data_IF_938582324569
#
_entry.id   IF_938582324569
#
_cell.length_a   1.000
_cell.length_b   1.000
_cell.length_c   1.000
_cell.angle_alpha   90.00
_cell.angle_beta   90.00
_cell.angle_gamma   90.00
#
_symmetry.space_group_name_H-M   'P 1'
#
loop_
_entity.id
_entity.type
_entity.pdbx_description
1 polymer ?
#
# COMPACT_ATOMS: atom_id res chain seq x y z
N UNK A 1 11.84 15.98 -32.50
CA UNK A 1 10.31 16.29 -30.69
C UNK A 1 9.34 15.41 -31.68
N UNK A 2 8.79 14.95 -32.82
CA UNK A 2 7.87 14.05 -32.95
C UNK A 2 7.65 12.27 -32.43
N UNK A 3 8.97 11.93 -32.23
CA UNK A 3 8.83 10.49 -32.01
C UNK A 3 9.21 10.49 -30.18
N UNK A 4 9.11 11.46 -29.35
CA UNK A 4 8.90 11.53 -28.36
C UNK A 4 7.53 11.84 -28.24
N UNK A 5 6.84 12.24 -28.42
CA UNK A 5 5.01 12.65 -28.56
C UNK A 5 4.37 10.74 -28.84
N UNK A 6 4.66 10.72 -29.81
CA UNK A 6 4.44 9.31 -30.16
C UNK A 6 4.49 8.07 -29.39
N UNK A 7 5.71 7.98 -28.96
CA UNK A 7 6.15 7.36 -27.09
C UNK A 7 5.39 7.56 -25.71
N UNK A 8 4.89 9.20 -26.23
CA UNK A 8 4.30 9.38 -24.41
C UNK A 8 2.73 8.88 -24.96
N UNK A 9 2.46 9.04 -25.96
CA UNK A 9 0.97 8.70 -26.07
C UNK A 9 0.56 7.72 -26.55
N UNK A 10 1.76 6.55 -27.04
CA UNK A 10 1.62 5.17 -26.69
C UNK A 10 1.76 4.52 -24.75
N UNK A 11 2.62 4.66 -24.51
CA UNK A 11 2.55 4.57 -23.27
C UNK A 11 1.41 5.52 -22.72
N UNK A 12 0.44 6.34 -22.53
CA UNK A 12 -0.62 6.47 -22.11
C UNK A 12 -1.16 5.86 -22.27
N UNK A 13 -1.46 4.87 -23.81
CA UNK A 13 -2.05 4.30 -23.92
C UNK A 13 -2.27 2.71 -23.49
N UNK A 14 -1.13 2.47 -23.29
CA UNK A 14 -0.98 1.04 -22.80
C UNK A 14 -1.00 0.61 -21.43
N UNK A 15 -0.45 2.11 -20.69
CA UNK A 15 -0.36 2.06 -18.84
C UNK A 15 -1.62 1.50 -18.49
N UNK A 16 -2.72 2.19 -18.87
CA UNK A 16 -3.74 0.67 -18.27
C UNK A 16 -4.06 0.00 -17.96
N UNK A 17 -3.48 -0.47 -19.35
CA UNK A 17 -4.07 -2.71 -19.78
C UNK A 17 -2.90 -3.06 -19.15
N UNK A 18 -1.71 -2.36 -18.80
CA UNK A 18 -0.64 -3.39 -18.06
C UNK A 18 -0.90 -3.06 -16.34
N UNK A 19 -2.00 -2.21 -16.02
CA UNK A 19 -1.80 -1.75 -14.23
C UNK A 19 -3.38 -2.83 -14.20
N UNK A 20 -3.95 -3.19 -15.41
CA UNK A 20 -5.49 -4.27 -15.48
C UNK A 20 -4.42 -5.34 -15.11
N UNK A 21 -3.22 -5.75 -16.14
CA UNK A 21 -2.63 -7.02 -16.38
C UNK A 21 -1.95 -7.66 -14.75
N UNK A 22 -1.79 -6.69 -14.15
CA UNK A 22 -0.98 -6.68 -12.56
C UNK A 22 -1.59 -7.06 -11.49
N UNK A 23 -3.00 -6.17 -11.73
CA UNK A 23 -4.24 -6.39 -11.13
C UNK A 23 -5.10 -7.83 -10.89
N UNK A 24 -4.74 -8.11 -11.80
CA UNK A 24 -5.82 -9.41 -12.27
C UNK A 24 -4.63 -10.50 -12.35
N UNK A 25 -3.00 -10.33 -12.53
CA UNK A 25 -2.25 -11.16 -12.30
C UNK A 25 -1.81 -11.58 -10.82
N UNK A 26 -2.17 -10.58 -9.90
CA UNK A 26 -2.03 -10.51 -8.54
C UNK A 26 -3.10 -11.80 -7.86
N UNK A 27 -4.34 -11.56 -8.61
CA UNK A 27 -5.64 -12.38 -7.75
C UNK A 27 -4.98 -14.12 -8.45
N UNK A 28 -4.65 -14.23 -9.60
CA UNK A 28 -4.52 -15.33 -10.59
C UNK A 28 -3.43 -16.01 -10.10
N UNK A 29 -2.41 -15.59 -9.21
CA UNK A 29 -1.28 -15.88 -8.84
C UNK A 29 -1.70 -17.13 -7.42
N UNK A 30 -2.69 -16.57 -6.60
CA UNK A 30 -3.28 -17.53 -5.83
C UNK A 30 -3.77 -18.93 -6.43
N UNK A 31 -4.39 -19.07 -8.12
CA UNK A 31 -4.75 -20.53 -8.34
C UNK A 31 -3.27 -21.60 -8.74
N UNK A 32 -2.30 -20.63 -8.36
CA UNK A 32 -0.49 -21.28 -8.59
C UNK A 32 -0.13 -21.96 -7.69
N UNK A 33 0.63 -23.18 -7.99
CA UNK A 33 1.87 -23.54 -6.96
C UNK A 33 2.26 -21.88 -6.41
N UNK A 34 1.95 -22.23 -4.78
CA UNK A 34 2.20 -21.22 -3.61
C UNK A 34 3.41 -21.45 -2.92
N UNK A 35 3.34 -22.23 -1.75
CA UNK A 35 4.66 -23.08 -1.22
C UNK A 35 4.81 -24.29 -1.34
N UNK A 36 5.80 -25.05 -1.29
CA UNK A 36 5.90 -26.00 -0.44
C UNK A 36 5.83 -26.22 0.70
N UNK A 37 5.46 -27.04 1.80
CA UNK A 37 6.03 -26.66 3.18
C UNK A 37 6.33 -28.51 3.40
N UNK A 38 7.74 -28.57 4.40
CA UNK A 38 8.23 -29.66 4.72
C UNK A 38 8.23 -29.83 5.96
N UNK A 39 7.11 -30.72 6.53
CA UNK A 39 7.02 -30.71 8.27
C UNK A 39 7.85 -31.19 8.85
N UNK A 40 8.14 -30.88 10.15
CA UNK A 40 9.12 -31.48 11.11
C UNK A 40 9.14 -32.13 11.66
N UNK A 41 7.84 -32.96 11.57
CA UNK A 41 7.62 -34.08 12.01
C UNK A 41 7.70 -35.42 11.08
N UNK A 42 7.11 -35.36 10.23
CA UNK A 42 6.58 -36.25 9.17
C UNK A 42 7.79 -36.24 8.03
N UNK A 43 8.48 -34.92 7.60
CA UNK A 43 9.50 -34.87 6.30
C UNK A 43 8.76 -34.69 5.04
N UNK A 44 7.59 -35.03 5.24
CA UNK A 44 6.96 -35.36 3.52
C UNK A 44 6.56 -34.21 3.29
N UNK A 45 7.05 -33.71 1.81
CA UNK A 45 6.81 -32.24 1.15
C UNK A 45 5.04 -32.25 0.98
N UNK A 46 4.98 -31.35 1.20
CA UNK A 46 3.44 -30.84 1.11
C UNK A 46 3.52 -29.94 -0.25
N UNK A 47 2.45 -29.95 -1.46
CA UNK A 47 2.68 -28.69 -2.18
C UNK A 47 1.18 -28.00 -2.25
N UNK A 48 1.43 -26.69 -1.75
CA UNK A 48 0.06 -25.96 -1.67
C UNK A 48 -0.25 -24.76 -3.08
N UNK A 49 -1.12 -24.91 -3.08
CA UNK A 49 -1.79 -23.97 -4.14
C UNK A 49 -1.92 -22.81 -3.51
N UNK A 50 -2.13 -21.55 -4.14
CA UNK A 50 -2.66 -20.48 -3.03
C UNK A 50 -4.13 -21.00 -2.47
N UNK A 51 -4.89 -21.01 -3.05
CA UNK A 51 -6.59 -21.17 -2.97
C UNK A 51 -6.08 -22.16 -1.31
N UNK A 52 -5.43 -23.29 -1.52
CA UNK A 52 -5.11 -23.80 0.18
C UNK A 52 -5.09 -22.68 1.11
N UNK A 53 -4.01 -22.26 0.98
CA UNK A 53 -3.87 -20.98 2.10
C UNK A 53 -4.77 -20.04 2.91
N UNK A 54 -5.94 -20.22 1.84
CA UNK A 54 -7.36 -19.48 1.87
C UNK A 54 -8.06 -20.37 2.54
N UNK A 55 -8.11 -21.50 3.09
CA UNK A 55 -8.87 -21.96 4.00
C UNK A 55 -8.47 -22.58 5.20
N UNK A 56 -7.06 -21.77 5.43
CA UNK A 56 -6.63 -21.97 6.61
C UNK A 56 -6.95 -21.06 7.76
N UNK A 57 -6.82 -21.03 8.97
CA UNK A 57 -7.49 -19.53 10.01
C UNK A 57 -6.60 -18.57 9.36
N UNK A 58 -5.75 -18.07 9.18
CA UNK A 58 -5.35 -17.15 8.67
C UNK A 58 -5.59 -16.98 7.16
N UNK A 59 -6.70 -17.06 6.60
CA UNK A 59 -6.80 -17.53 5.23
C UNK A 59 -7.97 -15.75 5.32
N UNK A 60 -8.16 -15.22 5.89
CA UNK A 60 -8.90 -14.15 6.09
C UNK A 60 -7.98 -12.99 5.64
N UNK A 61 -6.44 -12.88 6.00
CA UNK A 61 -5.52 -12.05 5.21
C UNK A 61 -5.36 -11.66 3.90
N UNK A 62 -4.92 -13.18 3.41
CA UNK A 62 -5.16 -13.40 2.21
C UNK A 62 -7.07 -13.16 1.04
N UNK A 63 -7.70 -13.02 1.45
CA UNK A 63 -9.01 -12.41 1.27
C UNK A 63 -8.70 -11.03 1.57
N UNK A 64 -8.74 -10.73 2.16
CA UNK A 64 -8.25 -8.93 2.39
C UNK A 64 -7.84 -8.38 1.07
N UNK A 65 -6.49 -9.43 0.88
CA UNK A 65 -5.51 -8.69 -0.51
C UNK A 65 -6.21 -9.46 -1.74
N UNK A 66 -6.81 -10.14 -2.01
CA UNK A 66 -7.39 -10.29 -3.39
C UNK A 66 -8.39 -9.58 -3.41
N UNK A 67 -9.12 -9.07 -2.19
CA UNK A 67 -10.20 -7.97 -2.44
C UNK A 67 -10.14 -6.59 -2.65
N UNK A 68 -8.57 -6.07 -2.03
CA UNK A 68 -7.93 -5.08 -2.16
C UNK A 68 -7.60 -4.82 -4.16
N UNK A 69 -7.00 -5.84 -4.33
CA UNK A 69 -6.70 -5.97 -6.06
C UNK A 69 -8.24 -6.38 -6.76
N UNK A 70 -8.68 -6.85 -6.55
CA UNK A 70 -9.93 -6.87 -7.35
C UNK A 70 -10.52 -5.60 -7.25
N UNK A 71 -10.71 -4.74 -6.30
CA UNK A 71 -11.18 -3.31 -6.16
C UNK A 71 -10.18 -2.63 -6.96
N UNK A 72 -9.21 -2.75 -6.56
CA UNK A 72 -8.43 -1.69 -7.79
C UNK A 72 -8.51 -1.81 -9.37
N UNK A 73 -8.92 -3.62 -9.30
CA UNK A 73 -9.67 -4.34 -10.65
C UNK A 73 -10.56 -3.39 -11.29
N UNK A 74 -11.64 -3.25 -10.73
CA UNK A 74 -13.41 -2.93 -10.95
C UNK A 74 -12.73 -1.09 -10.77
N UNK A 75 -12.35 -0.14 -10.09
CA UNK A 75 -11.91 1.16 -10.43
C UNK A 75 -11.08 1.22 -11.39
N UNK A 76 -10.46 0.37 -12.22
CA UNK A 76 -9.52 0.44 -13.46
C UNK A 76 -10.17 1.18 -14.41
N UNK A 77 -11.36 0.57 -14.22
CA UNK A 77 -12.73 0.69 -15.42
C UNK A 77 -13.34 2.63 -15.12
N UNK A 78 -13.56 2.61 -14.00
CA UNK A 78 -14.11 4.14 -13.51
C UNK A 78 -13.56 5.24 -13.98
N UNK A 79 -13.52 5.95 -15.05
CA UNK A 79 -12.90 7.42 -15.37
C UNK A 79 -13.66 8.29 -14.90
N UNK A 80 -12.73 9.12 -14.06
CA UNK A 80 -13.40 10.42 -12.68
C UNK A 80 -12.46 11.38 -12.86
N UNK A 81 -12.79 12.70 -13.39
CA UNK A 81 -11.66 13.65 -13.08
C UNK A 81 -12.07 14.40 -11.55
N UNK A 82 -11.13 13.82 -11.13
CA UNK A 82 -10.62 14.23 -9.79
C UNK A 82 -10.09 15.14 -9.41
N UNK A 83 -9.84 16.45 -8.85
CA UNK A 83 -9.06 17.22 -8.76
C UNK A 83 -7.52 16.70 -8.50
N UNK A 84 -6.38 17.14 -8.76
CA UNK A 84 -5.11 17.27 -8.44
C UNK A 84 -4.31 15.80 -7.22
N UNK A 85 -5.30 17.40 -6.09
CA UNK A 85 -4.66 16.23 -4.67
C UNK A 85 -5.10 15.12 -4.79
N UNK A 86 -6.26 15.01 -5.01
CA UNK A 86 -7.29 13.54 -5.11
C UNK A 86 -6.59 12.39 -5.89
N UNK A 87 -6.25 12.82 -6.86
CA UNK A 87 -6.06 11.32 -7.92
C UNK A 87 -4.28 11.16 -7.28
N UNK A 88 -3.02 12.15 -6.61
CA UNK A 88 -1.91 12.04 -6.17
C UNK A 88 -2.22 10.96 -4.94
N UNK A 89 -3.55 11.43 -4.09
CA UNK A 89 -4.07 10.63 -2.79
C UNK A 89 -4.15 9.39 -3.07
N UNK A 90 -5.03 9.16 -3.93
CA UNK A 90 -5.17 7.84 -4.47
C UNK A 90 -4.46 7.37 -4.82
N UNK A 91 -3.70 7.44 -5.75
CA UNK A 91 -2.58 6.89 -6.03
C UNK A 91 -1.35 6.33 -5.24
N UNK A 92 -1.29 7.19 -3.96
CA UNK A 92 -0.58 6.58 -2.94
C UNK A 92 -0.98 5.84 -2.17
N UNK A 93 -2.72 5.73 -1.95
CA UNK A 93 -3.36 5.20 -1.56
C UNK A 93 -3.10 3.57 -1.77
N UNK A 94 -2.91 3.86 -3.28
CA UNK A 94 -2.94 2.17 -3.95
C UNK A 94 -1.73 1.76 -3.83
N UNK A 95 -0.55 2.25 -3.51
CA UNK A 95 0.46 2.00 -3.54
C UNK A 95 0.54 1.34 -1.92
N UNK A 96 0.35 1.78 -0.59
CA UNK A 96 0.16 1.61 0.40
C UNK A 96 -0.62 0.46 0.71
N UNK A 97 -1.97 -0.23 0.13
CA UNK A 97 -2.61 -1.09 -0.08
C UNK A 97 -1.30 -2.16 -0.74
N UNK A 98 -1.13 -1.57 -1.99
CA UNK A 98 -0.04 -2.97 -2.75
C UNK A 98 1.29 -3.22 -1.74
N UNK A 99 1.56 -2.23 -1.12
CA UNK A 99 2.46 -2.79 -0.12
C UNK A 99 2.39 -3.43 1.06
N UNK A 100 1.45 -3.51 1.29
CA UNK A 100 0.45 -4.65 2.55
C UNK A 100 0.16 -5.62 2.16
N UNK A 101 -0.71 -5.68 0.99
CA UNK A 101 -0.45 -7.00 0.36
C UNK A 101 0.40 -7.79 0.14
N UNK A 102 1.35 -7.61 -0.54
CA UNK A 102 3.68 -7.56 -0.49
C UNK A 102 3.79 -8.43 0.55
N UNK A 103 3.48 -7.26 1.91
CA UNK A 103 3.74 -7.81 3.00
C UNK A 103 3.23 -9.21 3.65
N UNK A 104 1.88 -9.31 3.38
CA UNK A 104 0.99 -10.20 3.81
C UNK A 104 1.51 -11.74 3.09
N UNK A 105 1.37 -11.75 1.89
CA UNK A 105 1.82 -12.52 0.68
C UNK A 105 3.47 -13.31 1.40
N UNK A 106 4.34 -12.22 1.32
CA UNK A 106 5.85 -12.47 2.38
C UNK A 106 5.94 -13.05 3.43
N UNK A 107 4.83 -12.74 4.51
CA UNK A 107 5.20 -13.44 5.85
C UNK A 107 4.17 -13.92 6.13
N UNK A 108 2.96 -13.93 5.60
CA UNK A 108 1.51 -14.97 6.19
C UNK A 108 2.19 -16.51 6.20
N UNK A 109 2.73 -17.07 4.98
CA UNK A 109 3.13 -18.07 4.96
C UNK A 109 4.37 -19.02 5.69
N UNK A 110 5.01 -18.35 6.32
CA UNK A 110 6.25 -18.18 7.45
C UNK A 110 5.24 -18.43 9.10
N UNK A 111 4.46 -17.27 9.11
CA UNK A 111 3.58 -16.94 10.26
C UNK A 111 2.46 -18.40 10.30
N UNK A 112 2.04 -18.82 9.05
CA UNK A 112 0.88 -20.13 9.10
C UNK A 112 1.89 -21.32 9.11
N UNK A 113 3.15 -21.92 8.74
CA UNK A 113 3.86 -22.38 9.28
C UNK A 113 5.35 -22.48 9.80
N UNK A 114 5.17 -21.86 11.34
CA UNK A 114 6.13 -21.19 12.22
C UNK A 114 7.15 -22.43 12.43
N UNK A 115 6.65 -23.81 12.14
CA UNK A 115 7.43 -24.79 12.58
C UNK A 115 8.28 -25.46 11.66
N UNK A 116 7.81 -25.63 9.89
CA UNK A 116 8.42 -26.31 8.79
C UNK A 116 8.92 -25.37 7.89
N UNK A 117 9.48 -26.05 7.16
CA UNK A 117 10.34 -25.44 5.93
C UNK A 117 10.00 -24.85 4.92
N UNK A 118 9.76 -23.60 4.33
CA UNK A 118 8.85 -23.29 3.70
C UNK A 118 9.62 -22.78 2.04
N UNK A 119 9.29 -23.36 1.03
CA UNK A 119 9.96 -23.34 -0.48
C UNK A 119 9.02 -22.37 -1.43
N UNK A 120 9.34 -20.75 -1.53
CA UNK A 120 8.22 -20.32 -2.27
C UNK A 120 8.53 -20.85 -3.89
N UNK A 121 6.85 -20.55 -4.25
CA UNK A 121 7.25 -20.92 -5.52
C UNK A 121 6.69 -19.98 -6.39
N UNK A 122 6.21 -20.37 -7.73
CA UNK A 122 5.79 -19.39 -8.54
C UNK A 122 4.40 -18.34 -8.26
N UNK A 123 3.73 -19.29 -8.18
CA UNK A 123 2.63 -17.97 -7.52
C UNK A 123 3.04 -16.98 -6.90
N UNK A 124 3.50 -17.22 -5.49
CA UNK A 124 4.46 -16.71 -4.77
C UNK A 124 4.89 -15.45 -5.19
N UNK A 125 6.16 -15.84 -6.70
CA UNK A 125 6.64 -14.88 -7.13
C UNK A 125 5.78 -14.45 -8.10
N UNK A 126 4.96 -14.18 -8.74
CA UNK A 126 3.61 -13.64 -9.89
C UNK A 126 3.37 -12.57 -8.83
N UNK A 127 2.54 -13.00 -7.55
CA UNK A 127 1.75 -12.11 -6.73
C UNK A 127 3.25 -11.59 -5.96
N UNK A 128 4.29 -11.30 -5.58
CA UNK A 128 4.84 -10.35 -5.47
C UNK A 128 5.03 -9.51 -5.94
N UNK A 129 6.00 -9.78 -7.54
CA UNK A 129 6.10 -8.75 -8.63
C UNK A 129 5.22 -7.81 -9.06
N UNK A 130 3.44 -8.67 -8.89
CA UNK A 130 2.33 -7.98 -9.23
C UNK A 130 2.36 -6.89 -8.31
N UNK A 131 2.91 -6.90 -6.68
CA UNK A 131 2.23 -6.08 -5.73
C UNK A 131 3.53 -4.97 -5.92
N UNK A 132 4.64 -5.69 -6.00
CA UNK A 132 5.76 -4.49 -6.34
C UNK A 132 5.57 -3.35 -7.32
N UNK A 133 5.02 -4.14 -8.54
CA UNK A 133 4.57 -2.91 -9.69
C UNK A 133 3.61 -2.16 -9.53
N UNK A 134 2.76 -2.32 -8.91
CA UNK A 134 1.50 -1.61 -8.44
C UNK A 134 2.03 -0.70 -7.28
N UNK A 135 2.60 -0.89 -6.77
CA UNK A 135 3.50 -0.03 -5.67
C UNK A 135 4.24 1.12 -6.17
N UNK A 136 5.32 0.40 -6.68
CA UNK A 136 6.26 1.39 -7.82
C UNK A 136 5.15 2.20 -8.45
N UNK A 137 4.51 1.99 -8.89
CA UNK A 137 3.41 2.43 -10.17
C UNK A 137 2.36 3.79 -9.22
N UNK A 138 2.04 3.32 -8.16
CA UNK A 138 1.56 4.19 -7.38
C UNK A 138 2.27 5.44 -6.91
N UNK A 139 3.66 4.81 -6.13
CA UNK A 139 4.43 5.27 -5.38
C UNK A 139 4.89 6.89 -6.29
N UNK A 140 5.47 6.42 -7.54
CA UNK A 140 5.78 7.45 -8.55
C UNK A 140 5.13 8.29 -9.02
N UNK A 141 3.70 7.80 -9.24
CA UNK A 141 2.48 8.56 -9.77
C UNK A 141 2.10 9.61 -8.69
N UNK A 142 2.33 9.37 -7.48
CA UNK A 142 1.38 10.49 -6.10
C UNK A 142 3.07 11.05 -6.16
N UNK A 143 4.62 10.80 -6.26
CA UNK A 143 5.55 11.93 -5.92
C UNK A 143 5.53 13.12 -7.32
N UNK A 144 5.49 12.64 -8.20
CA UNK A 144 5.48 13.50 -8.96
C UNK A 144 4.78 14.37 -9.20
N UNK A 145 3.32 13.98 -8.81
CA UNK A 145 2.11 14.63 -8.65
C UNK A 145 2.28 15.38 -7.59
N UNK A 146 2.93 15.64 -6.31
CA UNK A 146 2.94 15.70 -5.15
C UNK A 146 4.26 17.05 -5.85
N UNK A 147 4.79 16.97 -6.56
CA UNK A 147 6.03 17.86 -7.33
C UNK A 147 5.69 19.10 -7.75
N UNK A 148 4.41 18.76 -8.71
CA UNK A 148 3.87 19.49 -9.41
C UNK A 148 2.64 20.39 -8.43
N UNK A 149 1.95 19.92 -7.36
CA UNK A 149 1.48 20.47 -6.78
C UNK A 149 2.12 21.82 -5.77
N UNK A 150 3.45 21.14 -5.46
CA UNK A 150 4.22 22.22 -4.80
C UNK A 150 4.76 23.33 -5.80
N UNK A 151 4.71 22.82 -7.15
CA UNK A 151 5.03 24.14 -7.77
C UNK A 151 3.99 24.89 -8.46
N UNK A 152 2.93 24.58 -8.36
CA UNK A 152 1.50 24.84 -8.36
C UNK A 152 0.85 25.35 -7.14
N UNK A 153 1.75 25.81 -6.63
CA UNK A 153 1.51 26.39 -5.11
C UNK A 153 0.21 27.93 -5.26
N UNK A 154 -1.13 28.17 -4.60
CA UNK A 154 -1.35 28.98 -4.61
C UNK A 154 -0.72 30.34 -3.76
N UNK A 155 -0.99 31.87 -4.36
CA UNK A 155 0.02 32.01 -3.02
C UNK A 155 -0.26 32.79 -1.68
N UNK A 156 -1.90 32.55 -1.34
CA UNK A 156 -2.49 32.22 -0.50
C UNK A 156 -3.77 31.04 -0.28
N UNK A 157 -4.04 31.05 0.98
CA UNK A 157 -5.07 30.00 1.03
C UNK A 157 -6.22 30.12 0.64
N UNK A 158 -6.86 29.47 0.07
CA UNK A 158 -7.91 29.32 -0.86
C UNK A 158 -9.56 29.33 -0.17
N UNK A 159 -10.36 29.64 -0.57
CA UNK A 159 -11.74 29.24 -0.22
C UNK A 159 -11.94 27.95 0.27
N UNK A 160 -12.54 27.96 1.75
CA UNK A 160 -12.62 27.09 2.59
C UNK A 160 -11.06 26.25 3.13
N UNK A 161 -10.20 26.64 3.25
CA UNK A 161 -9.23 26.63 3.92
C UNK A 161 -9.37 26.55 5.50
N UNK A 162 -8.86 25.53 6.53
CA UNK A 162 -8.90 25.46 7.63
C UNK A 162 -7.47 25.22 8.67
N UNK A 163 -7.01 26.43 9.51
CA UNK A 163 -5.77 26.17 9.92
C UNK A 163 -6.46 25.57 11.10
N UNK A 164 -7.04 25.10 11.78
CA UNK A 164 -7.45 23.99 12.45
C UNK A 164 -7.08 22.17 11.98
N UNK A 165 -7.70 21.83 11.23
CA UNK A 165 -7.02 20.58 9.76
C UNK A 165 -5.99 20.96 9.90
N UNK A 166 -5.61 21.76 9.38
CA UNK A 166 -3.93 21.64 8.24
C UNK A 166 -3.36 21.23 10.02
N UNK A 167 -3.29 22.04 11.10
CA UNK A 167 -2.31 22.00 12.52
C UNK A 167 -2.77 19.84 12.54
N UNK A 168 -3.74 19.50 12.76
CA UNK A 168 -4.29 18.18 12.52
C UNK A 168 -3.73 17.07 12.07
N UNK A 169 -3.34 17.54 10.75
CA UNK A 169 -2.91 16.59 9.80
C UNK A 169 -1.39 16.62 10.20
N UNK A 170 -0.21 17.91 10.39
CA UNK A 170 0.94 18.02 10.71
C UNK A 170 1.11 17.22 12.33
N UNK A 171 -0.07 17.10 12.59
CA UNK A 171 -0.04 16.40 14.02
C UNK A 171 0.30 14.58 13.72
N UNK A 172 -0.63 14.27 12.99
CA UNK A 172 -0.24 12.92 12.22
C UNK A 172 0.91 12.86 11.69
N UNK A 173 1.28 13.71 10.84
CA UNK A 173 2.70 13.26 10.22
C UNK A 173 3.96 13.43 11.29
N UNK A 174 3.74 14.17 12.51
CA UNK A 174 4.79 14.06 13.19
C UNK A 174 4.40 12.70 14.21
N UNK A 175 3.22 12.29 14.42
CA UNK A 175 3.69 11.02 15.38
C UNK A 175 3.75 10.17 14.23
N UNK A 176 3.08 9.97 12.71
CA UNK A 176 3.78 8.99 11.83
C UNK A 176 5.79 8.67 11.81
N UNK A 177 6.18 9.76 11.98
CA UNK A 177 7.62 9.64 12.32
C UNK A 177 7.96 9.48 13.63
N UNK A 178 7.09 9.91 14.72
CA UNK A 178 8.13 9.23 15.90
C UNK A 178 7.39 7.65 16.37
N UNK A 179 6.46 7.12 15.16
CA UNK A 179 6.28 5.52 14.99
C UNK A 179 7.43 4.89 14.54
N UNK A 180 8.55 5.59 13.64
CA UNK A 180 10.05 4.87 13.11
C UNK A 180 10.58 4.12 14.31
N UNK A 181 11.06 5.01 14.93
CA UNK A 181 11.70 4.58 16.55
C UNK A 181 11.31 3.50 17.02
N UNK A 182 9.74 3.81 17.24
CA UNK A 182 9.27 2.61 18.07
C UNK A 182 9.29 1.40 17.37
N UNK A 183 8.76 0.80 16.41
CA UNK A 183 8.99 -0.03 15.57
C UNK A 183 10.40 -0.64 15.53
N UNK A 184 11.33 0.12 15.50
CA UNK A 184 12.63 -0.15 15.18
C UNK A 184 13.14 -1.08 16.46
N UNK A 185 12.44 -0.40 17.85
CA UNK A 185 12.88 -0.97 19.39
C UNK A 185 12.24 -2.23 19.80
N UNK A 186 10.67 -2.15 19.15
CA UNK A 186 10.13 -2.99 19.28
C UNK A 186 10.57 -4.47 19.00
N UNK A 187 10.93 -4.22 17.02
CA UNK A 187 11.38 -5.44 16.27
C UNK A 187 13.04 -5.46 16.06
N UNK A 188 13.55 -5.00 16.84
CA UNK A 188 15.04 -4.90 17.39
C UNK A 188 16.02 -6.17 16.96
N UNK A 189 15.10 -7.34 17.10
CA UNK A 189 15.60 -8.45 16.48
C UNK A 189 15.60 -9.12 15.05
N UNK A 190 14.52 -8.37 14.16
CA UNK A 190 13.81 -8.34 12.78
C UNK A 190 13.86 -6.54 12.62
N UNK A 191 15.26 -6.22 12.26
CA UNK A 191 15.40 -5.34 11.45
C UNK A 191 15.32 -4.74 10.25
N UNK A 192 15.28 -6.01 9.43
CA UNK A 192 14.91 -5.79 8.26
C UNK A 192 12.83 -6.02 8.25
N UNK A 193 12.52 -6.94 8.91
CA UNK A 193 11.19 -6.38 8.80
C UNK A 193 10.68 -5.24 9.07
N UNK A 194 11.39 -4.45 10.50
CA UNK A 194 11.00 -2.91 10.87
C UNK A 194 11.48 -1.98 9.23
N UNK A 195 12.49 -2.24 9.04
CA UNK A 195 12.71 -1.46 7.38
C UNK A 195 11.80 -1.42 6.55
N UNK A 196 11.05 -2.91 6.22
CA UNK A 196 10.10 -3.26 5.37
C UNK A 196 8.69 -2.52 5.94
N UNK A 197 8.30 -2.58 6.76
CA UNK A 197 7.19 -1.92 7.25
C UNK A 197 6.80 -0.81 7.17
N UNK A 198 8.48 0.58 7.40
CA UNK A 198 8.79 1.69 7.27
C UNK A 198 9.11 2.07 5.90
N UNK A 199 9.38 1.36 4.74
CA UNK A 199 9.41 1.75 3.47
C UNK A 199 8.17 1.45 2.73
N UNK A 200 7.79 0.61 3.05
CA UNK A 200 6.18 0.20 2.35
C UNK A 200 4.78 0.78 3.12
N UNK A 201 4.90 1.20 4.53
CA UNK A 201 3.63 1.79 5.16
C UNK A 201 4.32 3.18 5.37
N UNK A 202 4.91 3.33 6.57
CA UNK A 202 5.33 4.46 6.83
C UNK A 202 5.82 5.51 6.09
N UNK A 203 6.36 5.57 5.24
CA UNK A 203 6.79 6.66 4.87
C UNK A 203 6.00 7.00 3.37
N UNK A 204 5.26 6.06 2.82
CA UNK A 204 4.19 5.62 2.20
C UNK A 204 3.24 7.14 2.81
N UNK A 205 2.29 6.29 3.55
CA UNK A 205 1.57 7.09 4.88
C UNK A 205 2.05 8.69 5.26
N UNK A 206 3.50 8.95 5.75
CA UNK A 206 3.88 10.37 5.69
C UNK A 206 3.84 10.79 4.04
N UNK A 207 4.18 10.54 2.90
CA UNK A 207 3.50 11.12 1.67
C UNK A 207 2.66 11.49 1.45
N UNK A 208 1.53 10.73 1.63
CA UNK A 208 0.37 10.75 1.73
C UNK A 208 -0.58 12.06 2.78
N UNK A 209 0.17 11.94 4.07
CA UNK A 209 -0.33 13.63 4.83
C UNK A 209 0.06 14.74 4.16
N UNK A 210 1.53 14.92 3.35
CA UNK A 210 1.67 16.05 2.66
C UNK A 210 0.77 15.58 1.72
N UNK A 211 0.31 15.22 0.92
CA UNK A 211 -0.73 15.24 -0.39
C UNK A 211 -1.89 16.03 -0.01
N UNK A 212 -2.52 15.41 1.48
CA UNK A 212 -3.40 15.84 2.23
C UNK A 212 -3.23 17.30 2.36
N UNK A 213 -2.09 17.74 2.88
CA UNK A 213 -1.80 19.38 3.66
C UNK A 213 -2.04 20.23 1.72
N UNK A 214 -1.56 19.60 0.67
CA UNK A 214 -1.94 20.37 -0.39
C UNK A 214 -3.92 20.40 -0.63
N UNK A 215 -4.43 19.38 -0.30
CA UNK A 215 -5.47 19.27 -0.30
C UNK A 215 -5.92 20.50 0.21
N UNK A 216 -5.86 20.40 1.70
CA UNK A 216 -6.07 21.29 2.70
C UNK A 216 -6.28 22.64 2.19
N UNK A 217 -4.81 22.87 2.26
CA UNK A 217 -4.51 24.29 1.56
C UNK A 217 -5.36 25.17 0.18
N UNK A 218 -5.47 23.79 -0.79
CA UNK A 218 -6.65 24.03 -1.51
C UNK A 218 -8.14 24.14 -1.49
N UNK A 219 -8.44 23.74 -0.10
CA UNK A 219 -10.01 23.85 0.37
C UNK A 219 -11.25 22.98 0.06
N UNK A 220 -10.50 21.48 -0.59
CA UNK A 220 -10.65 20.35 -0.88
C UNK A 220 -11.31 19.38 0.10
N UNK A 221 -13.09 19.39 0.12
CA UNK A 221 -14.10 18.66 1.39
C UNK A 221 -13.58 17.42 1.68
N UNK A 222 -13.07 16.57 0.84
CA UNK A 222 -12.48 15.29 0.49
C UNK A 222 -11.42 15.37 1.90
N UNK A 223 -10.63 15.91 2.49
CA UNK A 223 -9.77 16.13 3.39
C UNK A 223 -10.33 16.41 4.68
N UNK A 224 -11.58 16.80 4.98
CA UNK A 224 -12.60 16.29 6.32
C UNK A 224 -13.00 15.09 6.64
N UNK A 225 -13.08 14.47 5.61
CA UNK A 225 -13.82 12.78 5.64
C UNK A 225 -12.36 12.14 5.82
N UNK A 226 -11.13 12.65 5.25
CA UNK A 226 -9.81 11.72 5.78
C UNK A 226 -9.54 11.80 6.62
N UNK A 227 -9.62 13.22 7.42
CA UNK A 227 -9.78 13.54 8.86
C UNK A 227 -10.16 12.65 10.26
N UNK A 228 -11.29 12.05 9.37
CA UNK A 228 -12.10 10.87 10.54
C UNK A 228 -11.50 9.94 10.14
N UNK A 229 -11.21 9.32 8.85
CA UNK A 229 -10.97 7.97 8.81
C UNK A 229 -9.34 8.06 9.57
N UNK A 230 -8.16 8.81 9.16
CA UNK A 230 -7.40 8.96 9.51
C UNK A 230 -7.18 8.46 11.28
N UNK A 231 -7.91 9.44 12.14
CA UNK A 231 -8.14 9.56 13.65
C UNK A 231 -8.54 8.07 14.30
N UNK A 232 -9.42 7.11 13.35
CA UNK A 232 -9.25 5.59 13.52
C UNK A 232 -8.02 5.01 13.55
N UNK A 233 -7.17 5.26 12.48
CA UNK A 233 -5.86 4.51 12.34
C UNK A 233 -4.94 5.37 13.43
N UNK A 234 -4.75 6.55 13.82
CA UNK A 234 -3.83 6.85 14.65
C UNK A 234 -4.22 6.32 16.11
N UNK A 235 -5.51 5.78 16.49
CA UNK A 235 -6.27 5.59 17.56
C UNK A 235 -5.66 4.02 17.49
N UNK A 236 -5.72 3.56 16.69
CA UNK A 236 -5.86 1.28 16.72
C UNK A 236 -4.09 2.01 16.78
N UNK A 237 -3.04 2.33 16.15
CA UNK A 237 -1.90 2.70 16.16
C UNK A 237 -1.40 2.98 17.77
N UNK A 238 -1.87 3.95 18.10
CA UNK A 238 -1.63 4.15 19.29
C UNK A 238 -2.07 3.17 20.48
N UNK A 239 -3.22 2.05 19.97
CA UNK A 239 -3.55 1.09 20.83
C UNK A 239 -2.75 0.00 20.76
N UNK A 240 -2.21 -0.32 19.51
CA UNK A 240 -1.11 -1.26 19.40
C UNK A 240 0.39 -1.01 20.10
N UNK A 241 0.66 0.19 19.90
CA UNK A 241 1.74 0.47 20.65
C UNK A 241 1.81 0.63 22.38
N UNK A 242 0.79 0.72 23.03
CA UNK A 242 0.25 0.48 24.36
C UNK A 242 0.48 -0.87 24.39
N UNK A 243 -0.42 -1.83 24.03
CA UNK A 243 -0.22 -3.15 24.10
C UNK A 243 1.02 -3.67 23.56
N UNK A 244 1.65 -3.13 23.21
CA UNK A 244 3.48 -4.03 22.65
C UNK A 244 4.59 -3.56 23.61
N UNK A 245 3.96 -2.36 24.46
CA UNK A 245 5.07 -2.37 25.72
C UNK A 245 4.33 -2.44 27.27
N UNK A 246 3.29 -3.13 27.64
CA UNK A 246 2.67 -4.21 28.15
C UNK A 246 3.25 -5.62 28.25
#
# INVERSE_FOLDING_TARGET
>A
MKLKEKSIAFLAFIKPHLLRLFYLGFILSFLLPYVDVRGCSNKKMQYLHGYDLLNSDQGIMYYVTIGIFAAFFILSFIKRDYSRSFRAFGSIWKALCAGFSGLVILFMPRLQFLFDEVFYRSGFGLGLACAAAVFADGGTISLKELAALWNERPAGPAEGFSPALRYYHYGVIVLSILMIPVYFFLMRKDIIFAMLIFLLQSAPLAVSQFIVLEGVRRGEKWTRIWAVAVSFIVVAALALIVMGFM
#
